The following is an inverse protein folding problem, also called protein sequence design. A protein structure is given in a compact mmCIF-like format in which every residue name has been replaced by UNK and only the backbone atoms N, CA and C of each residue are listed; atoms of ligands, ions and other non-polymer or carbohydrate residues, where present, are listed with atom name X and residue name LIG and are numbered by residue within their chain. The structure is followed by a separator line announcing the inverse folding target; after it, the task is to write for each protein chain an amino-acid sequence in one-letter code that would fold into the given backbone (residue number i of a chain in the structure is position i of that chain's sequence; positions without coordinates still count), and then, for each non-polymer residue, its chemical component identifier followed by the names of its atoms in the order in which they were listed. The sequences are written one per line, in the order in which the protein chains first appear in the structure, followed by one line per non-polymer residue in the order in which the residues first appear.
data_IF_997176752153
#
_entry.id   IF_997176752153
#
_cell.length_a   1.000
_cell.length_b   1.000
_cell.length_c   1.000
_cell.angle_alpha   90.00
_cell.angle_beta   90.00
_cell.angle_gamma   90.00
#
_symmetry.space_group_name_H-M   'P 1'
#
loop_
_entity.id
_entity.type
_entity.pdbx_description
1 polymer ?
#
# COMPACT_ATOMS: atom_id res chain seq x y z
N UNK A 1 9.94 10.87 -25.57
CA UNK A 1 9.22 10.73 -24.56
C UNK A 1 10.06 10.43 -23.06
N UNK A 2 9.27 10.75 -22.22
CA UNK A 2 9.44 10.76 -21.06
C UNK A 2 9.08 9.75 -20.03
N UNK A 3 10.42 8.76 -19.89
CA UNK A 3 9.90 7.26 -19.61
C UNK A 3 10.11 7.19 -18.14
N UNK A 4 9.78 6.37 -17.04
CA UNK A 4 10.12 6.35 -15.82
C UNK A 4 10.16 4.72 -15.49
N UNK A 5 10.91 4.23 -15.21
CA UNK A 5 11.13 2.69 -14.82
C UNK A 5 10.70 2.52 -12.92
N UNK A 6 9.72 1.83 -12.55
CA UNK A 6 9.52 1.48 -11.01
C UNK A 6 9.75 0.03 -10.74
N UNK A 7 10.84 0.14 -9.67
CA UNK A 7 11.00 -1.32 -9.30
C UNK A 7 9.86 -1.68 -8.12
N UNK A 8 9.02 -2.16 -8.47
CA UNK A 8 8.17 -3.01 -7.65
C UNK A 8 6.99 -3.01 -7.95
N UNK A 9 5.62 -3.58 -7.83
CA UNK A 9 4.30 -3.77 -8.74
C UNK A 9 3.70 -3.79 -7.23
N UNK A 10 4.00 -3.57 -5.71
CA UNK A 10 3.26 -3.24 -4.55
C UNK A 10 2.12 -1.81 -4.98
N UNK A 11 1.64 -1.86 -3.79
CA UNK A 11 0.91 -0.59 -3.59
C UNK A 11 1.66 0.91 -3.69
N UNK A 12 3.15 1.01 -3.21
CA UNK A 12 3.48 1.90 -3.61
C UNK A 12 4.07 2.13 -5.16
N UNK A 13 4.27 1.27 -5.42
CA UNK A 13 4.90 1.18 -6.96
C UNK A 13 3.51 1.43 -7.92
N UNK A 14 2.79 0.95 -7.65
CA UNK A 14 1.23 0.86 -9.00
C UNK A 14 0.37 2.32 -8.37
N UNK A 15 0.61 2.53 -7.11
CA UNK A 15 -0.14 4.14 -6.95
C UNK A 15 0.88 5.37 -7.77
N UNK A 16 2.28 5.12 -7.36
CA UNK A 16 3.19 5.96 -8.40
C UNK A 16 2.98 6.11 -9.63
N UNK A 17 2.77 4.51 -10.04
CA UNK A 17 2.67 4.86 -11.73
C UNK A 17 1.33 5.32 -12.05
N UNK A 18 0.39 5.47 -11.36
CA UNK A 18 -1.11 6.35 -11.68
C UNK A 18 -0.66 7.47 -11.60
N UNK A 19 -0.11 7.87 -10.28
CA UNK A 19 0.38 9.17 -10.17
C UNK A 19 0.84 9.86 -11.46
N UNK A 20 2.20 9.31 -12.01
CA UNK A 20 2.80 9.97 -12.99
C UNK A 20 1.71 9.79 -14.52
N UNK A 21 1.47 8.54 -14.41
CA UNK A 21 0.54 8.17 -15.81
C UNK A 21 -0.69 9.80 -16.50
N UNK A 22 -1.04 9.96 -14.48
CA UNK A 22 -2.03 11.60 -14.61
C UNK A 22 -1.20 12.69 -14.95
N UNK A 23 0.29 12.79 -15.20
CA UNK A 23 1.09 13.72 -15.93
C UNK A 23 1.83 13.65 -16.95
N UNK A 24 1.34 12.27 -17.78
CA UNK A 24 2.01 12.14 -19.27
C UNK A 24 3.25 11.40 -19.17
N UNK A 25 3.58 10.93 -17.97
CA UNK A 25 4.81 10.18 -18.35
C UNK A 25 4.48 8.82 -19.01
N UNK A 26 5.17 8.18 -19.48
CA UNK A 26 5.38 6.73 -19.64
C UNK A 26 5.96 5.67 -18.70
N UNK A 27 5.17 5.02 -18.28
CA UNK A 27 5.83 3.84 -16.60
C UNK A 27 5.58 2.65 -17.53
N UNK A 28 6.45 2.50 -16.78
CA UNK A 28 7.39 1.02 -17.20
C UNK A 28 7.11 0.36 -15.41
N UNK A 29 6.26 -0.60 -14.42
CA UNK A 29 6.29 -1.28 -13.93
C UNK A 29 7.13 -2.65 -13.41
N UNK A 30 8.16 -2.71 -13.00
CA UNK A 30 8.66 -4.04 -12.89
C UNK A 30 8.75 -4.90 -11.44
N UNK A 31 8.02 -6.09 -11.43
CA UNK A 31 7.56 -6.75 -9.93
C UNK A 31 8.39 -8.22 -10.59
N UNK A 32 9.44 -8.35 -9.73
CA UNK A 32 9.58 -9.80 -9.49
C UNK A 32 9.05 -10.69 -9.20
N UNK A 33 7.85 -11.03 -8.67
CA UNK A 33 7.34 -11.95 -8.75
C UNK A 33 6.45 -12.23 -9.95
N UNK A 34 6.27 -13.51 -10.90
CA UNK A 34 5.77 -13.70 -11.52
C UNK A 34 3.88 -13.40 -11.96
N UNK A 35 3.34 -13.27 -10.95
CA UNK A 35 1.95 -12.90 -10.23
C UNK A 35 1.68 -11.78 -9.43
N UNK A 36 0.93 -10.99 -9.62
CA UNK A 36 0.70 -9.86 -8.46
C UNK A 36 -0.22 -10.95 -7.26
N UNK A 37 0.35 -11.10 -6.00
CA UNK A 37 -0.67 -12.06 -5.06
C UNK A 37 -0.99 -11.06 -4.31
N UNK A 38 -2.56 -11.17 -3.89
CA UNK A 38 -3.38 -10.48 -3.16
C UNK A 38 -2.97 -10.71 -1.66
N UNK A 39 -2.26 -11.80 -1.59
CA UNK A 39 -2.07 -11.75 0.09
C UNK A 39 -1.87 -10.63 1.21
N UNK A 40 -2.49 -11.29 2.22
CA UNK A 40 -2.53 -9.47 3.01
C UNK A 40 -3.47 -9.73 4.26
N UNK A 41 -3.46 -9.12 4.95
CA UNK A 41 -4.33 -8.82 6.25
C UNK A 41 -4.97 -7.53 5.89
N UNK A 42 -5.88 -6.80 7.10
CA UNK A 42 -6.53 -5.27 6.81
C UNK A 42 -5.43 -4.70 6.72
N UNK A 43 -5.30 -3.51 6.36
CA UNK A 43 -4.83 -1.74 5.68
C UNK A 43 -6.15 -0.74 6.37
N UNK A 44 -5.09 -0.03 6.72
CA UNK A 44 -5.73 1.16 6.66
C UNK A 44 -5.68 2.43 6.52
N UNK A 45 -6.60 3.25 5.67
CA UNK A 45 -6.32 4.32 4.75
C UNK A 45 -6.80 5.36 5.59
N UNK A 46 -6.13 6.21 5.83
CA UNK A 46 -6.17 7.28 6.36
C UNK A 46 -6.71 8.69 5.39
N UNK A 47 -7.30 9.54 5.35
CA UNK A 47 -7.59 10.63 4.64
C UNK A 47 -6.10 10.96 3.45
N UNK A 48 -5.31 11.39 4.00
CA UNK A 48 -3.94 11.78 3.30
C UNK A 48 -3.71 10.60 2.34
N UNK A 49 -4.17 9.25 2.48
CA UNK A 49 -3.77 8.29 1.58
C UNK A 49 -4.85 8.52 0.34
N UNK A 50 -6.65 8.40 0.98
CA UNK A 50 -7.85 7.92 0.33
C UNK A 50 -8.05 9.16 -0.48
N UNK A 51 -7.63 10.76 -0.50
CA UNK A 51 -7.64 11.61 -0.97
C UNK A 51 -6.79 11.47 -2.25
N UNK A 52 -5.71 10.81 -1.92
CA UNK A 52 -4.54 10.93 -3.11
C UNK A 52 -5.24 9.22 -4.55
N UNK A 53 -5.65 8.67 -3.85
CA UNK A 53 -6.51 7.63 -4.67
C UNK A 53 -8.15 7.98 -4.95
N UNK A 54 -8.57 9.09 -4.67
CA UNK A 54 -9.85 9.64 -5.20
C UNK A 54 -9.10 10.64 -6.46
N UNK A 55 -8.40 11.06 -6.00
CA UNK A 55 -7.53 11.75 -7.12
C UNK A 55 -7.05 10.76 -8.29
N UNK A 56 -6.65 10.00 -8.07
CA UNK A 56 -6.64 9.51 -9.34
C UNK A 56 -7.76 8.13 -9.67
N UNK A 57 -9.38 8.64 -9.15
CA UNK A 57 -10.38 8.69 -9.62
C UNK A 57 -11.01 6.95 -9.26
N UNK A 58 -10.31 6.53 -8.26
CA UNK A 58 -10.33 5.21 -7.71
C UNK A 58 -11.44 4.96 -6.66
N UNK A 59 -12.60 6.25 -6.50
CA UNK A 59 -13.21 6.55 -5.30
C UNK A 59 -14.35 5.29 -4.98
N UNK A 60 -15.30 5.08 -6.21
CA UNK A 60 -16.22 4.27 -6.63
C UNK A 60 -15.83 2.97 -6.37
N UNK A 61 -14.55 1.96 -7.11
CA UNK A 61 -14.12 0.92 -6.65
C UNK A 61 -13.47 0.86 -4.93
N UNK A 62 -13.13 1.47 -4.01
CA UNK A 62 -12.43 2.03 -3.34
C UNK A 62 -14.07 1.21 -2.31
N UNK A 63 -14.57 2.71 -2.46
CA UNK A 63 -16.11 2.48 -1.70
C UNK A 63 -17.05 1.19 -1.96
N UNK A 64 -17.17 0.44 -2.66
CA UNK A 64 -17.15 -1.16 -3.24
C UNK A 64 -16.81 -2.16 -2.48
N UNK A 65 -15.72 -1.88 -1.62
CA UNK A 65 -14.89 -2.80 -1.08
C UNK A 65 -14.40 -2.27 0.22
N UNK A 66 -14.20 -0.96 0.52
CA UNK A 66 -13.69 -0.81 2.12
C UNK A 66 -15.19 -0.84 2.97
N UNK A 67 -14.14 -0.74 4.14
CA UNK A 67 -15.12 -1.04 5.29
C UNK A 67 -14.77 0.42 5.85
N UNK A 68 -16.29 1.38 5.92
CA UNK A 68 -15.75 2.58 6.54
C UNK A 68 -16.38 2.85 8.35
N UNK A 69 -14.96 2.73 8.95
CA UNK A 69 -15.78 2.68 10.44
C UNK A 69 -15.88 4.03 11.15
N UNK A 70 -17.04 3.52 12.31
CA UNK A 70 -17.87 5.04 12.86
C UNK A 70 -16.45 5.62 13.89
N UNK A 71 -16.00 4.37 13.97
CA UNK A 71 -14.23 5.03 15.22
C UNK A 71 -12.97 4.33 15.32
N UNK A 72 -12.34 5.07 16.50
CA UNK A 72 -10.85 3.63 16.61
C UNK A 72 -11.98 3.92 18.55
N UNK A 73 -11.73 2.86 18.87
CA UNK A 73 -11.67 2.62 20.34
C UNK A 73 -10.31 1.95 21.00
N UNK A 74 -10.18 2.53 22.11
CA UNK A 74 -8.98 1.99 22.74
C UNK A 74 -9.08 1.57 24.34
N UNK A 75 -9.32 -0.09 24.78
CA UNK A 75 -9.73 -0.90 26.05
C UNK A 75 -8.66 -1.38 26.71
N UNK A 76 -8.69 -0.84 27.82
CA UNK A 76 -8.03 -1.91 28.81
C UNK A 76 -8.31 -3.26 28.66
N UNK A 77 -6.89 -4.09 28.69
CA UNK A 77 -7.00 -5.39 27.92
C UNK A 77 -7.92 -6.54 29.45
N UNK A 78 -7.57 -6.29 30.76
CA UNK A 78 -7.62 -7.07 31.86
C UNK A 78 -9.51 -6.90 31.72
N UNK A 79 -9.87 -5.32 31.76
CA UNK A 79 -11.08 -5.09 32.29
C UNK A 79 -12.29 -4.64 31.09
N UNK A 80 -11.98 -4.46 29.82
CA UNK A 80 -12.52 -4.01 28.77
C UNK A 80 -13.13 -2.78 29.09
N UNK A 81 -13.03 -1.81 30.25
CA UNK A 81 -13.19 -0.57 30.41
C UNK A 81 -12.31 0.40 28.86
N UNK A 82 -12.74 1.48 28.35
CA UNK A 82 -12.85 2.51 27.46
C UNK A 82 -12.19 3.51 27.85
N UNK A 83 -10.79 3.47 27.48
CA UNK A 83 -9.41 4.23 27.95
C UNK A 83 -10.05 5.83 27.23
N UNK A 84 -10.12 5.32 25.67
CA UNK A 84 -10.47 6.86 24.95
C UNK A 84 -11.24 5.97 23.45
N UNK A 85 -11.86 6.95 22.98
CA UNK A 85 -12.17 6.85 21.93
C UNK A 85 -12.36 8.00 20.70
N UNK A 86 -12.35 7.53 19.56
CA UNK A 86 -12.43 9.08 18.38
C UNK A 86 -13.50 8.65 17.14
N UNK A 87 -14.24 9.88 17.13
CA UNK A 87 -14.71 9.68 15.93
C UNK A 87 -14.16 9.21 14.49
N UNK A 88 -14.33 8.72 13.43
CA UNK A 88 -14.19 8.36 12.09
C UNK A 88 -15.20 9.07 11.39
N UNK A 89 -16.20 8.21 10.91
CA UNK A 89 -17.08 8.25 9.89
C UNK A 89 -17.05 9.52 8.66
N UNK A 90 -18.47 10.17 8.96
CA UNK A 90 -18.86 11.37 7.89
C UNK A 90 -18.15 12.72 8.80
N UNK A 91 -17.58 12.64 9.70
CA UNK A 91 -17.16 13.82 10.63
C UNK A 91 -15.34 14.08 9.93
N UNK A 92 -14.73 12.63 10.21
CA UNK A 92 -13.21 12.72 9.21
C UNK A 92 -13.32 12.99 8.00
N UNK A 93 -14.44 12.64 7.21
CA UNK A 93 -14.44 12.93 5.48
C UNK A 93 -14.87 14.39 4.75
N UNK A 94 -15.51 15.21 6.01
CA UNK A 94 -15.94 16.26 6.10
C UNK A 94 -14.72 17.51 6.65
N UNK A 95 -13.78 16.56 7.44
CA UNK A 95 -12.82 17.66 8.24
C UNK A 95 -11.70 17.83 6.81
N UNK A 96 -11.19 16.27 6.47
CA UNK A 96 -10.33 16.41 5.90
C UNK A 96 -10.45 15.90 4.34
N UNK A 97 -11.69 16.38 3.95
CA UNK A 97 -12.23 16.00 2.56
C UNK A 97 -11.86 14.58 1.85
N UNK A 98 -11.41 13.91 2.47
CA UNK A 98 -11.76 12.12 1.93
C UNK A 98 -12.15 11.50 2.87
N UNK A 99 -13.20 9.96 2.98
CA UNK A 99 -13.33 9.24 4.06
C UNK A 99 -12.07 8.46 4.56
N UNK A 100 -12.20 7.74 5.53
CA UNK A 100 -11.02 6.88 6.21
C UNK A 100 -12.16 5.65 6.08
N UNK A 101 -10.91 4.96 5.37
CA UNK A 101 -11.54 3.48 5.13
C UNK A 101 -10.74 2.31 5.97
N UNK A 102 -11.42 1.14 6.21
CA UNK A 102 -10.70 -0.29 6.57
C UNK A 102 -11.07 -1.02 4.97
N UNK A 103 -10.08 -1.67 4.67
CA UNK A 103 -9.99 -2.95 3.77
C UNK A 103 -8.90 -4.01 3.76
N UNK A 104 -8.84 -4.79 3.26
CA UNK A 104 -7.92 -6.05 2.90
C UNK A 104 -6.91 -5.70 1.74
N UNK A 105 -6.16 -5.51 2.43
CA UNK A 105 -4.79 -5.45 1.43
C UNK A 105 -4.89 -6.32 0.03
N UNK A 106 -5.05 -7.25 -0.26
CA UNK A 106 -5.01 -7.77 -1.75
C UNK A 106 -6.22 -6.83 -2.42
N UNK A 107 -7.47 -6.83 -1.94
CA UNK A 107 -8.39 -5.79 -2.82
C UNK A 107 -7.88 -4.04 -3.02
N UNK A 108 -7.11 -3.55 -2.39
CA UNK A 108 -6.90 -2.09 -2.50
C UNK A 108 -5.56 -2.94 -3.95
N UNK A 109 -4.98 -3.46 -3.52
CA UNK A 109 -4.22 -4.32 -4.61
C UNK A 109 -4.52 -4.53 -5.83
N UNK A 110 -5.69 -5.28 -5.99
CA UNK A 110 -6.53 -5.51 -6.88
C UNK A 110 -7.02 -3.63 -7.88
N UNK A 111 -7.93 -2.92 -6.83
CA UNK A 111 -7.78 -1.76 -7.52
C UNK A 111 -6.96 -0.94 -8.31
N UNK A 112 -5.96 -1.14 -7.55
CA UNK A 112 -4.75 -0.41 -8.16
C UNK A 112 -3.84 -1.13 -9.57
N UNK A 113 -4.19 -2.08 -8.86
CA UNK A 113 -3.85 -3.18 -10.65
C UNK A 113 -4.50 -3.11 -11.75
N UNK A 114 -5.85 -2.90 -11.88
CA UNK A 114 -7.12 -3.21 -12.79
C UNK A 114 -6.92 -1.80 -13.23
N UNK A 115 -6.31 -0.22 -12.26
CA UNK A 115 -6.47 0.64 -12.75
C UNK A 115 -5.32 0.95 -13.88
N UNK A 116 -4.38 0.13 -12.82
CA UNK A 116 -2.72 0.47 -13.89
C UNK A 116 -2.86 -0.36 -15.20
N UNK A 117 -3.39 -1.51 -15.11
CA UNK A 117 -3.53 -2.25 -16.58
C UNK A 117 -4.69 -1.42 -17.67
N UNK A 118 -5.53 -0.92 -16.83
CA UNK A 118 -6.52 -0.01 -18.17
C UNK A 118 -5.77 1.05 -18.82
N UNK A 119 -4.73 1.85 -18.18
CA UNK A 119 -3.84 2.87 -18.03
C UNK A 119 -2.91 2.85 -19.85
N UNK A 120 -3.28 3.82 -20.63
CA UNK A 120 -2.36 3.26 -22.07
C UNK A 120 -1.23 3.52 -21.46
N UNK A 121 -0.56 4.56 -20.42
CA UNK A 121 1.01 5.07 -20.37
C UNK A 121 1.14 3.84 -19.28
N UNK A 122 0.96 3.20 -18.43
CA UNK A 122 1.33 2.24 -18.02
C UNK A 122 1.72 0.66 -18.80
N UNK A 123 2.96 0.09 -18.12
CA UNK A 123 3.22 -1.07 -18.39
C UNK A 123 3.96 -1.86 -17.42
N UNK A 124 2.97 -3.05 -17.36
CA UNK A 124 3.28 -3.77 -16.31
C UNK A 124 3.81 -4.74 -16.85
N UNK A 125 4.97 -5.46 -16.46
CA UNK A 125 6.18 -6.62 -16.50
C UNK A 125 5.91 -7.48 -15.38
N UNK A 126 6.09 -8.49 -15.22
CA UNK A 126 5.96 -9.35 -14.03
C UNK A 126 7.21 -10.45 -14.35
N UNK A 127 7.79 -11.00 -13.43
CA UNK A 127 8.95 -11.82 -13.36
C UNK A 127 9.81 -10.91 -13.79
N UNK A 128 10.06 -10.08 -13.52
CA UNK A 128 11.45 -8.83 -13.68
C UNK A 128 11.96 -8.42 -12.48
N UNK A 129 12.90 -8.38 -12.44
CA UNK A 129 13.98 -7.88 -11.14
C UNK A 129 14.64 -6.81 -11.65
N UNK A 130 14.77 -5.78 -11.13
CA UNK A 130 15.96 -4.42 -10.88
C UNK A 130 17.18 -5.30 -9.81
N UNK A 131 18.31 -5.40 -10.85
CA UNK A 131 19.59 -6.54 -10.65
C UNK A 131 20.45 -4.67 -10.12
N UNK A 132 20.34 -3.94 -10.95
CA UNK A 132 21.86 -2.62 -11.14
C UNK A 132 20.90 -1.65 -11.58
N UNK A 133 21.78 -0.27 -11.74
CA UNK A 133 21.34 1.10 -12.10
C UNK A 133 22.79 1.81 -12.22
N UNK A 134 22.53 2.18 -13.13
CA UNK A 134 23.58 3.69 -13.32
C UNK A 134 23.27 5.22 -13.77
N UNK A 135 23.12 5.94 -13.23
CA UNK A 135 22.97 7.66 -13.56
C UNK A 135 23.87 7.98 -14.59
N UNK A 136 23.21 8.33 -15.93
CA UNK A 136 23.97 8.82 -16.89
C UNK A 136 24.81 10.22 -16.63
N UNK A 137 25.31 10.68 -17.64
CA UNK A 137 25.84 12.14 -17.57
C UNK A 137 24.89 12.80 -18.11
N UNK A 138 24.05 12.22 -18.90
CA UNK A 138 22.72 13.22 -19.31
C UNK A 138 21.63 14.00 -18.41
N UNK A 139 22.02 12.76 -17.19
CA UNK A 139 20.85 13.05 -16.15
C UNK A 139 19.67 11.68 -16.52
N UNK A 140 19.83 10.74 -17.24
CA UNK A 140 18.86 9.37 -17.68
C UNK A 140 19.71 8.73 -16.77
N UNK A 141 18.62 7.24 -16.68
CA UNK A 141 18.89 5.99 -16.12
C UNK A 141 19.26 5.23 -16.74
N UNK A 142 20.17 4.19 -16.33
CA UNK A 142 20.46 2.44 -17.04
C UNK A 142 19.92 1.80 -16.24
N UNK A 143 18.82 1.50 -16.05
CA UNK A 143 18.04 0.05 -15.89
C UNK A 143 18.93 -0.82 -15.52
N UNK A 144 19.22 -1.74 -15.14
CA UNK A 144 19.40 -3.63 -15.47
C UNK A 144 18.52 -4.53 -14.98
N UNK A 145 17.47 -4.88 -16.10
CA UNK A 145 16.53 -5.80 -16.03
C UNK A 145 16.64 -7.27 -16.66
N UNK A 146 16.81 -8.42 -15.93
CA UNK A 146 17.05 -9.84 -16.33
C UNK A 146 17.83 -9.41 -17.72
N UNK A 147 19.25 -9.70 -17.37
CA UNK A 147 20.05 -9.33 -17.69
C UNK A 147 20.46 -8.37 -19.48
N UNK A 148 19.27 -6.98 -19.47
CA UNK A 148 18.94 -6.40 -20.18
C UNK A 148 19.25 -5.12 -19.64
N UNK A 149 19.70 -4.04 -21.01
CA UNK A 149 19.43 -2.71 -20.37
C UNK A 149 18.52 -1.95 -20.59
N UNK A 150 17.59 -1.14 -19.48
CA UNK A 150 16.42 -0.30 -20.10
C UNK A 150 16.87 1.24 -19.81
N UNK A 151 16.61 1.93 -20.39
CA UNK A 151 17.00 3.82 -20.53
C UNK A 151 15.71 4.16 -20.11
N UNK A 152 15.44 5.49 -19.00
CA UNK A 152 14.98 6.39 -18.37
C UNK A 152 15.39 7.38 -18.00
N UNK A 153 14.16 8.13 -17.88
CA UNK A 153 14.65 9.77 -17.41
C UNK A 153 14.59 9.60 -15.97
N UNK A 154 14.51 8.19 -15.20
CA UNK A 154 14.47 8.05 -13.78
C UNK A 154 13.99 6.69 -13.26
N UNK A 155 14.91 6.32 -11.90
CA UNK A 155 14.09 5.17 -11.14
C UNK A 155 13.66 5.27 -10.23
N UNK A 156 12.18 4.94 -9.68
CA UNK A 156 11.43 4.94 -8.59
C UNK A 156 11.89 3.13 -8.09
N UNK A 157 12.50 3.40 -6.91
CA UNK A 157 12.52 2.08 -5.80
C UNK A 157 11.11 2.07 -5.05
N UNK A 158 10.28 1.15 -5.23
CA UNK A 158 9.02 0.38 -4.00
C UNK A 158 9.33 -1.07 -4.10
N UNK A 159 10.16 -1.38 -4.22
CA UNK A 159 10.74 -2.93 -3.91
C UNK A 159 10.57 -3.77 -2.79
N UNK A 160 10.35 -3.20 -2.00
CA UNK A 160 10.08 -3.21 -0.53
C UNK A 160 10.74 -3.30 0.58
N UNK A 161 10.81 -4.27 1.14
CA UNK A 161 11.84 -3.80 2.54
C UNK A 161 13.42 -4.63 2.21
N UNK A 162 13.47 -5.64 1.22
CA UNK A 162 14.01 -5.81 0.80
C UNK A 162 15.11 -5.40 -0.50
N UNK A 163 14.75 -4.01 -0.32
CA UNK A 163 15.19 -3.07 -1.77
C UNK A 163 16.30 -3.19 -2.54
N UNK A 164 16.48 -3.33 -3.70
CA UNK A 164 17.89 -3.64 -3.82
C UNK A 164 18.08 -1.99 -4.39
N UNK A 165 17.42 -1.25 -4.94
CA UNK A 165 17.56 0.23 -5.33
C UNK A 165 17.89 0.70 -4.33
N UNK A 166 17.48 0.72 -2.99
CA UNK A 166 17.90 0.96 -1.58
C UNK A 166 19.44 0.47 -1.52
N UNK A 167 19.94 -0.59 -1.25
CA UNK A 167 21.17 -1.24 -1.24
C UNK A 167 22.17 -0.25 -2.33
N UNK A 168 21.39 -0.22 -3.59
CA UNK A 168 22.59 0.61 -4.64
C UNK A 168 23.04 1.69 -4.30
N UNK A 169 22.39 2.48 -3.64
CA UNK A 169 22.05 3.80 -3.74
C UNK A 169 22.68 3.95 -1.95
N UNK A 170 22.56 3.53 -1.47
CA UNK A 170 23.52 3.99 0.36
C UNK A 170 24.20 2.28 0.70
N UNK A 171 24.20 1.78 0.36
CA UNK A 171 24.83 0.54 0.60
C UNK A 171 23.72 -0.66 1.05
N UNK A 172 24.90 -1.74 1.64
CA UNK A 172 24.06 -2.88 2.61
C UNK A 172 23.44 -2.66 4.11
N UNK A 173 22.30 -2.44 3.98
CA UNK A 173 21.44 -2.09 5.49
C UNK A 173 20.41 -3.43 6.10
N UNK A 174 20.98 -4.24 6.48
CA UNK A 174 20.47 -5.46 7.03
C UNK A 174 19.48 -5.06 8.25
N UNK A 175 17.94 -5.26 7.78
CA UNK A 175 16.94 -5.73 8.68
C UNK A 175 17.31 -5.99 9.98
N UNK A 176 17.03 -5.25 10.94
CA UNK A 176 17.31 -5.72 12.21
C UNK A 176 15.83 -6.21 13.06
N UNK A 177 15.85 -7.63 13.32
CA UNK A 177 15.09 -8.00 14.11
C UNK A 177 14.48 -7.37 15.60
N UNK A 178 13.23 -6.82 15.47
CA UNK A 178 13.19 -6.16 16.74
C UNK A 178 12.27 -6.88 17.99
N UNK A 179 12.10 -8.32 17.87
CA UNK A 179 11.64 -9.31 18.39
C UNK A 179 10.22 -8.82 18.65
N UNK A 180 9.77 -7.81 17.54
CA UNK A 180 8.06 -8.21 17.97
C UNK A 180 7.76 -9.23 16.99
N UNK A 181 6.59 -9.95 17.13
CA UNK A 181 5.78 -10.85 15.60
C UNK A 181 4.09 -10.44 15.98
N UNK A 182 3.59 -10.27 14.98
CA UNK A 182 2.25 -10.00 14.63
C UNK A 182 1.47 -11.21 14.09
N UNK A 183 0.81 -11.81 14.88
CA UNK A 183 -0.69 -12.63 14.66
C UNK A 183 -1.24 -12.40 14.34
N UNK A 184 -2.01 -12.73 12.40
CA UNK A 184 -2.96 -11.73 12.02
C UNK A 184 -3.59 -12.97 11.11
N UNK A 185 -4.64 -12.70 11.53
CA UNK A 185 -6.21 -13.76 10.97
C UNK A 185 -7.42 -12.58 10.37
N UNK A 186 -8.28 -13.44 9.62
CA UNK A 186 -9.40 -13.29 9.08
C UNK A 186 -10.67 -13.72 9.71
N UNK A 187 -11.66 -13.21 10.56
CA UNK A 187 -12.71 -14.30 11.16
C UNK A 187 -13.70 -13.29 10.28
N UNK A 188 -14.75 -14.45 9.44
CA UNK A 188 -15.77 -13.96 9.03
C UNK A 188 -16.80 -13.17 9.86
N UNK A 189 -17.30 -12.14 9.63
CA UNK A 189 -18.20 -11.68 11.33
C UNK A 189 -19.47 -12.60 11.70
N UNK A 190 -20.08 -12.80 10.56
CA UNK A 190 -20.82 -13.85 10.63
C UNK A 190 -20.78 -15.09 11.37
N UNK A 191 -19.90 -15.84 11.55
CA UNK A 191 -19.16 -17.01 12.81
C UNK A 191 -18.85 -15.78 14.34
N UNK A 192 -18.97 -14.95 14.22
CA UNK A 192 -19.14 -13.95 15.89
C UNK A 192 -20.68 -14.24 16.35
N UNK A 193 -20.34 -14.34 17.52
CA UNK A 193 -21.84 -14.17 18.98
C UNK A 193 -22.27 -12.43 18.05
N UNK A 194 -23.36 -12.22 17.73
CA UNK A 194 -24.34 -10.91 17.40
C UNK A 194 -23.94 -9.82 18.58
N UNK A 195 -23.51 -8.59 18.15
CA UNK A 195 -23.06 -7.68 18.74
C UNK A 195 -21.80 -7.82 19.60
N UNK A 196 -20.94 -8.83 19.09
CA UNK A 196 -20.01 -9.04 19.69
C UNK A 196 -18.78 -7.43 19.62
N UNK A 197 -18.41 -7.43 17.93
CA UNK A 197 -17.91 -6.25 17.46
C UNK A 197 -19.14 -5.14 17.40
N UNK A 198 -18.53 -3.54 17.49
CA UNK A 198 -18.61 -2.74 16.90
C UNK A 198 -18.03 -2.24 15.57
N UNK A 199 -18.90 -1.91 14.30
CA UNK A 199 -18.49 -1.16 13.28
C UNK A 199 -17.58 -0.34 13.58
N UNK A 200 -16.12 -0.65 14.35
CA UNK A 200 -15.24 0.40 15.13
C UNK A 200 -13.52 -0.44 14.96
N UNK A 201 -12.81 0.24 14.81
CA UNK A 201 -11.05 -0.15 15.22
C UNK A 201 -11.14 -0.18 16.93
N UNK A 202 -11.12 -1.32 17.78
CA UNK A 202 -10.71 -1.40 18.25
C UNK A 202 -9.13 -2.15 18.83
N UNK A 203 -8.54 -1.40 19.98
CA UNK A 203 -7.26 -1.62 20.20
C UNK A 203 -7.35 -2.13 21.51
N UNK A 204 -6.84 -3.47 22.06
CA UNK A 204 -6.75 -3.74 23.70
C UNK A 204 -5.38 -3.82 24.00
N UNK A 205 -5.23 -2.48 24.95
CA UNK A 205 -3.86 -2.71 25.30
C UNK A 205 -3.61 -3.27 26.37
N UNK A 206 -3.18 -4.06 26.57
CA UNK A 206 -1.67 -4.23 27.63
C UNK A 206 -0.30 -4.33 27.83
N UNK A 207 0.24 -4.76 28.93
CA UNK A 207 1.84 -4.55 29.41
C UNK A 207 2.96 -5.35 28.14
N UNK A 208 3.15 -4.56 27.20
CA UNK A 208 3.99 -5.35 26.25
C UNK A 208 3.62 -5.91 25.26
N UNK A 209 2.18 -5.49 24.58
CA UNK A 209 1.33 -6.70 23.95
C UNK A 209 -0.11 -5.76 24.03
N UNK A 210 -0.65 -5.95 22.55
CA UNK A 210 -1.86 -5.40 21.87
C UNK A 210 -2.84 -6.41 21.41
N UNK A 211 -3.54 -6.30 21.22
CA UNK A 211 -5.10 -7.10 20.51
C UNK A 211 -5.73 -5.96 19.45
N UNK A 212 -5.79 -6.37 18.44
CA UNK A 212 -6.75 -5.04 17.01
C UNK A 212 -7.32 -5.66 16.16
N UNK A 213 -8.56 -5.33 16.22
CA UNK A 213 -9.57 -6.13 15.56
C UNK A 213 -10.83 -5.12 15.36
#
# INVERSE_FOLDING_TARGET
MRRVIIAGGGIGGLTTALCLAKYDWSVLVLEQARTFTTAGAGIQLSPNCSRVLHELGLAQALQAQAFLPEGTQFRHWRTGRVITESTLGAEIAERYGAPYYHMHRGDLLEVLLDAAQKHPSIELRTGSAVSDFIQLDDGSVQVQVDGRSELAAGLVGADGIHSQVRQSLWGEQAATFTGNIAWRMLVPTAKLPQGMVRPMSTVWWGPGKHFVH
#
